data_IF_820501857623
#
_entry.id   IF_820501857623
#
_cell.length_a   1.000
_cell.length_b   1.000
_cell.length_c   1.000
_cell.angle_alpha   90.00
_cell.angle_beta   90.00
_cell.angle_gamma   90.00
#
_symmetry.space_group_name_H-M   'P 1'
#
loop_
_entity.id
_entity.type
_entity.pdbx_description
1 polymer ?
#
# COMPACT_ATOMS: atom_id res chain seq x y z
N UNK A 1 18.70 -7.03 -4.27
CA UNK A 1 17.62 -6.13 -5.36
C UNK A 1 16.51 -5.43 -4.19
N UNK A 2 15.49 -4.82 -5.45
CA UNK A 2 14.98 -3.44 -4.93
C UNK A 2 13.73 -4.29 -4.00
N UNK A 3 13.42 -3.60 -3.02
CA UNK A 3 12.40 -4.56 -2.01
C UNK A 3 11.06 -4.34 -2.54
N UNK A 4 10.19 -5.49 -2.29
CA UNK A 4 8.90 -5.80 -2.23
C UNK A 4 8.24 -5.00 -1.20
N UNK A 5 7.45 -3.77 -1.63
CA UNK A 5 6.42 -2.91 -0.68
C UNK A 5 5.05 -4.08 -0.76
N UNK A 6 4.52 -4.99 0.20
CA UNK A 6 3.56 -5.03 -0.09
C UNK A 6 2.14 -4.39 0.80
N UNK A 7 1.50 -3.93 -0.01
CA UNK A 7 0.46 -2.80 0.52
C UNK A 7 -1.18 -3.25 0.26
N UNK A 8 -1.49 -3.42 1.66
CA UNK A 8 -2.68 -3.95 2.03
C UNK A 8 -3.98 -2.87 1.58
N UNK A 9 -5.25 -3.47 1.21
CA UNK A 9 -6.04 -2.94 1.52
C UNK A 9 -6.95 -2.99 2.75
N UNK A 10 -8.32 -2.37 2.61
CA UNK A 10 -9.16 -2.55 4.06
C UNK A 10 -8.84 -3.50 4.82
N UNK A 11 -9.36 -3.83 6.46
CA UNK A 11 -8.88 -4.74 6.92
C UNK A 11 -7.61 -5.48 6.78
N UNK A 12 -6.53 -5.23 6.41
CA UNK A 12 -5.43 -5.41 5.60
C UNK A 12 -5.41 -6.88 4.80
N UNK A 13 -4.42 -7.79 5.20
CA UNK A 13 -4.25 -8.73 4.35
C UNK A 13 -4.20 -9.86 5.45
N UNK A 14 -5.50 -10.68 6.34
CA UNK A 14 -5.14 -11.56 7.07
C UNK A 14 -5.00 -12.54 6.38
N UNK A 15 -4.80 -14.15 7.79
CA UNK A 15 -4.42 -15.01 7.21
C UNK A 15 -5.23 -16.08 6.04
N UNK A 16 -4.21 -16.56 4.75
CA UNK A 16 -5.18 -16.74 3.75
C UNK A 16 -5.41 -15.98 2.45
N UNK A 17 -4.54 -14.76 2.64
CA UNK A 17 -4.67 -13.28 1.72
C UNK A 17 -3.40 -13.86 0.84
N UNK A 18 -3.61 -13.49 -0.21
CA UNK A 18 -2.33 -13.92 -1.14
C UNK A 18 -0.82 -12.86 -1.35
N UNK A 19 -1.19 -11.91 -0.16
CA UNK A 19 0.03 -11.18 -0.02
C UNK A 19 0.67 -11.06 1.00
N UNK A 20 -0.05 -12.58 2.07
CA UNK A 20 0.45 -13.04 3.33
C UNK A 20 1.16 -14.41 3.09
N UNK A 21 0.92 -14.61 1.86
CA UNK A 21 1.34 -15.89 0.85
C UNK A 21 2.42 -15.69 0.69
N UNK A 22 2.77 -14.27 -0.40
CA UNK A 22 3.62 -13.92 -0.63
C UNK A 22 4.76 -13.56 0.71
N UNK A 23 4.51 -12.98 1.74
CA UNK A 23 5.79 -12.95 2.87
C UNK A 23 6.01 -14.31 3.17
N UNK A 24 5.87 -15.11 2.91
CA UNK A 24 6.34 -16.17 3.48
C UNK A 24 7.38 -16.96 2.43
N UNK A 25 6.47 -16.93 1.06
CA UNK A 25 7.36 -16.92 -0.55
C UNK A 25 8.95 -16.23 -0.53
N UNK A 26 9.24 -15.07 -0.31
CA UNK A 26 9.56 -13.85 -0.45
C UNK A 26 10.34 -13.21 0.82
N UNK A 27 11.65 -13.35 1.54
CA UNK A 27 12.01 -12.72 2.41
C UNK A 27 12.17 -11.29 2.50
N UNK A 28 12.24 -11.23 1.16
CA UNK A 28 12.57 -10.17 0.76
C UNK A 28 11.35 -8.62 0.76
N UNK A 29 10.14 -9.46 1.09
CA UNK A 29 9.09 -8.19 0.78
C UNK A 29 8.58 -7.99 2.10
N UNK A 30 8.37 -7.18 2.38
CA UNK A 30 7.53 -6.39 3.52
C UNK A 30 6.01 -5.74 3.84
N UNK A 31 5.75 -6.07 4.50
CA UNK A 31 4.67 -5.78 4.27
C UNK A 31 4.51 -3.97 5.19
N UNK A 32 3.77 -2.96 4.02
CA UNK A 32 3.51 -1.64 4.77
C UNK A 32 2.49 -1.82 5.60
N UNK A 33 3.09 -2.24 7.35
CA UNK A 33 1.83 -1.69 8.24
C UNK A 33 1.56 -0.41 8.31
N UNK A 34 -0.09 -0.35 8.78
CA UNK A 34 -0.71 0.93 8.68
C UNK A 34 -1.05 0.72 10.32
N UNK A 35 -1.66 2.13 10.71
CA UNK A 35 -2.39 2.52 11.97
C UNK A 35 -3.46 1.90 11.88
N UNK A 36 -4.29 1.80 11.73
CA UNK A 36 -5.89 1.31 11.65
C UNK A 36 -6.32 0.45 10.26
N UNK A 37 -6.43 -0.70 9.86
CA UNK A 37 -6.69 -1.16 8.76
C UNK A 37 -8.22 -1.32 9.02
N UNK A 38 -9.19 -1.36 10.42
CA UNK A 38 -10.62 -0.79 9.83
C UNK A 38 -11.33 0.50 10.19
N UNK A 39 -10.23 1.07 10.16
CA UNK A 39 -10.82 3.12 10.11
C UNK A 39 -9.69 3.73 9.58
N UNK A 40 -9.59 3.17 8.16
CA UNK A 40 -8.59 4.11 7.22
C UNK A 40 -8.54 5.52 7.07
N UNK A 41 -7.78 5.99 7.53
CA UNK A 41 -7.37 7.52 7.18
C UNK A 41 -6.12 7.47 6.04
N UNK A 42 -6.52 8.65 4.95
CA UNK A 42 -5.53 8.57 3.62
C UNK A 42 -4.06 9.30 4.62
N UNK A 43 -4.43 10.33 5.27
CA UNK A 43 -3.07 11.28 5.90
C UNK A 43 -2.11 9.84 6.32
N UNK A 44 -2.69 8.83 7.54
CA UNK A 44 -2.13 8.16 8.31
C UNK A 44 -1.42 6.97 7.02
N UNK A 45 -2.09 6.85 5.96
CA UNK A 45 -1.57 5.64 5.74
C UNK A 45 -0.52 5.94 4.89
N UNK A 46 -0.59 7.36 4.43
CA UNK A 46 0.43 8.06 3.59
C UNK A 46 1.57 8.02 4.24
N UNK A 47 1.13 8.51 5.43
CA UNK A 47 2.72 8.70 6.67
C UNK A 47 3.37 7.48 6.60
N UNK A 48 2.69 6.44 6.72
CA UNK A 48 3.61 5.14 6.62
C UNK A 48 3.84 4.56 5.84
N UNK A 49 3.57 5.02 4.70
CA UNK A 49 3.65 4.43 3.14
C UNK A 49 5.19 5.47 2.51
N UNK A 50 5.00 6.73 3.42
CA UNK A 50 6.22 7.02 2.60
C UNK A 50 7.49 7.32 4.10
N UNK A 51 7.04 6.60 4.96
CA UNK A 51 8.47 6.35 5.93
C UNK A 51 8.87 5.22 5.59
N UNK A 52 8.05 4.06 5.29
CA UNK A 52 8.33 2.72 4.40
C UNK A 52 9.49 2.72 3.37
N UNK A 53 9.27 3.83 2.28
CA UNK A 53 9.14 3.85 1.09
C UNK A 53 10.81 4.96 1.76
N UNK A 54 11.00 5.66 2.36
CA UNK A 54 12.29 6.40 3.02
C UNK A 54 13.37 5.48 2.99
N UNK A 55 13.00 4.41 3.66
CA UNK A 55 14.10 3.16 4.28
C UNK A 55 14.33 2.04 2.99
N UNK A 56 13.84 2.38 2.03
CA UNK A 56 13.76 1.29 1.18
C UNK A 56 13.38 1.88 -0.82
N UNK A 57 14.66 2.87 -0.66
CA UNK A 57 14.43 3.37 -1.99
C UNK A 57 14.91 2.53 -3.15
N UNK A 58 14.19 2.91 -4.28
CA UNK A 58 14.09 1.98 -5.39
C UNK A 58 12.54 1.10 -5.19
N UNK A 59 12.17 0.85 -4.93
CA UNK A 59 11.27 -0.33 -3.81
C UNK A 59 9.87 -0.52 -4.94
N UNK A 60 9.51 -1.92 -5.47
CA UNK A 60 8.27 -2.40 -6.03
C UNK A 60 7.06 -2.05 -5.55
N UNK A 61 6.08 -1.69 -5.53
CA UNK A 61 5.29 -1.68 -4.99
C UNK A 61 3.85 -2.71 -5.35
N UNK A 62 3.58 -3.58 -4.15
CA UNK A 62 2.39 -4.45 -5.05
C UNK A 62 1.04 -4.22 -4.10
N UNK A 63 0.08 -3.54 -4.49
CA UNK A 63 -0.74 -3.12 -4.13
C UNK A 63 -1.91 -3.69 -3.95
N UNK A 64 -2.95 -3.78 -3.03
CA UNK A 64 -4.56 -4.40 -3.10
C UNK A 64 -5.81 -3.61 -2.72
N UNK A 65 -6.40 -3.89 -3.77
CA UNK A 65 -7.85 -2.84 -3.55
C UNK A 65 -7.96 -1.36 -2.79
N UNK A 66 -7.55 -0.68 -1.71
CA UNK A 66 -7.87 0.18 -0.94
C UNK A 66 -6.36 0.71 -1.38
N UNK A 67 -5.36 -0.23 -1.04
CA UNK A 67 -4.23 0.40 -1.16
C UNK A 67 -3.64 0.85 -2.73
N UNK A 68 -4.09 0.00 -3.48
CA UNK A 68 -4.42 1.00 -4.72
C UNK A 68 -4.41 2.20 -5.18
N UNK A 69 -5.57 2.79 -4.62
CA UNK A 69 -6.06 3.90 -4.25
C UNK A 69 -4.96 4.69 -3.68
N UNK A 70 -4.21 4.55 -2.31
CA UNK A 70 -3.19 4.93 -1.59
C UNK A 70 -2.02 5.22 -2.68
N UNK A 71 -1.62 4.16 -3.33
CA UNK A 71 -0.60 4.46 -3.93
C UNK A 71 -0.73 5.14 -5.62
N UNK A 72 -1.89 5.12 -5.60
CA UNK A 72 -2.17 6.99 -6.87
C UNK A 72 -2.45 7.96 -6.26
N UNK A 73 -2.52 8.07 -5.00
CA UNK A 73 -2.30 8.77 -4.77
C UNK A 73 -0.92 9.53 -4.22
N UNK A 74 -0.09 8.86 -3.99
CA UNK A 74 1.16 8.77 -3.75
C UNK A 74 1.53 9.31 -5.12
N UNK A 75 1.43 8.78 -6.04
CA UNK A 75 2.19 9.33 -7.28
C UNK A 75 2.15 10.98 -7.42
N UNK A 76 1.35 11.77 -6.85
CA UNK A 76 1.63 13.03 -7.15
C UNK A 76 2.49 13.57 -5.72
N UNK A 77 2.87 13.05 -5.39
CA UNK A 77 3.97 13.65 -3.74
C UNK A 77 5.55 12.94 -4.02
N UNK A 78 6.60 13.73 -3.42
CA UNK A 78 7.94 13.48 -4.09
C UNK A 78 8.47 12.25 -3.48
N UNK A 79 7.63 11.24 -2.67
CA UNK A 79 8.29 10.35 -2.43
C UNK A 79 8.56 9.25 -3.88
N UNK A 80 6.97 9.92 -4.65
CA UNK A 80 7.38 8.71 -5.49
C UNK A 80 8.79 8.57 -6.56
N UNK A 81 9.68 9.83 -6.34
CA UNK A 81 10.79 9.42 -6.38
C UNK A 81 11.90 7.89 -6.13
N UNK A 82 10.97 7.07 -5.12
CA UNK A 82 11.44 6.01 -3.98
C UNK A 82 10.95 4.36 -5.19
N UNK A 83 10.02 5.12 -5.73
CA UNK A 83 9.37 3.88 -6.38
C UNK A 83 9.79 3.54 -7.73
N UNK A 84 10.21 2.11 -8.00
CA UNK A 84 10.72 1.84 -8.65
C UNK A 84 9.82 1.30 -10.02
N UNK A 85 8.62 1.14 -9.55
CA UNK A 85 7.80 0.15 -10.22
C UNK A 85 6.27 0.49 -9.11
N UNK A 86 5.02 -0.22 -9.71
CA UNK A 86 3.69 -0.61 -8.99
C UNK A 86 2.95 -1.37 -9.47
N UNK A 87 2.54 -2.80 -8.69
CA UNK A 87 1.23 -4.08 -9.48
C UNK A 87 0.86 -3.48 -8.45
N UNK A 88 -0.79 -3.00 -9.46
CA UNK A 88 -1.97 -2.45 -8.75
C UNK A 88 -3.23 -3.77 -9.04
N UNK A 89 -3.34 -4.32 -7.48
CA UNK A 89 -4.23 -5.74 -8.01
C UNK A 89 -5.76 -5.42 -7.12
N UNK A 90 -6.38 -5.48 -8.00
CA UNK A 90 -8.36 -5.05 -8.13
C UNK A 90 -8.08 -3.94 -7.15
N UNK A 91 -8.28 -2.77 -7.75
CA UNK A 91 -7.94 -1.54 -7.57
C UNK A 91 -9.57 -1.42 -7.10
N UNK A 92 -9.42 -0.72 -5.83
CA UNK A 92 -10.56 0.18 -5.41
C UNK A 92 -11.37 0.62 -6.23
N UNK A 93 -12.83 1.04 -6.31
CA UNK A 93 -13.32 1.93 -6.65
C UNK A 93 -13.48 3.61 -6.11
N UNK A 94 -12.62 4.25 -6.90
CA UNK A 94 -11.90 5.33 -5.81
C UNK A 94 -13.09 6.41 -5.57
N UNK A 95 -14.46 6.85 -6.59
CA UNK A 95 -14.67 7.96 -6.23
C UNK A 95 -16.44 7.14 -5.55
N UNK A 96 -16.44 5.76 -5.03
CA UNK A 96 -17.37 5.19 -4.42
C UNK A 96 -16.96 5.36 -2.92
N UNK A 97 -15.81 5.39 -3.10
CA UNK A 97 -14.73 5.20 -1.63
C UNK A 97 -15.25 6.90 -0.85
N UNK A 98 -14.63 7.82 -2.40
CA UNK A 98 -14.57 9.72 -1.60
C UNK A 98 -16.39 9.63 -1.26
N UNK A 99 -16.86 9.10 -1.71
CA UNK A 99 -18.40 9.17 -1.67
C UNK A 99 -18.63 8.65 -0.08
N UNK A 100 -18.53 7.36 -0.23
CA UNK A 100 -18.57 6.68 1.13
C UNK A 100 -18.12 7.16 2.43
N UNK A 101 -16.81 7.38 2.63
CA UNK A 101 -15.95 8.06 3.46
C UNK A 101 -14.83 8.47 2.68
N UNK A 102 -15.06 10.06 3.49
CA UNK A 102 -14.02 11.38 2.76
C UNK A 102 -12.73 11.16 3.39
N UNK A 103 -12.65 10.41 4.39
CA UNK A 103 -11.18 10.65 4.82
C UNK A 103 -10.13 9.69 3.88
N UNK A 104 -10.39 8.83 3.28
CA UNK A 104 -9.75 7.89 2.28
C UNK A 104 -9.95 8.45 0.96
#
# INVERSE_FOLDING_TARGET
MPATLLIPGYKGSEAGHWQRQWLHDDPSALLVEQDDWHYPVLSDWMHMLEATLAENPGAVLVAHSLGCVLVAHLASRPAAAHVAGALLVAPADAETMARRDSRF
#
